data_IF_906066826264
#
_entry.id   IF_906066826264
#
_cell.length_a   1.000
_cell.length_b   1.000
_cell.length_c   1.000
_cell.angle_alpha   90.00
_cell.angle_beta   90.00
_cell.angle_gamma   90.00
#
_symmetry.space_group_name_H-M   'P 1'
#
loop_
_entity.id
_entity.type
_entity.pdbx_description
1 polymer ?
#
# COMPACT_ATOMS: atom_id res chain seq x y z
N UNK A 1 -6.80 -12.05 9.16
CA UNK A 1 -7.75 -11.31 8.48
C UNK A 1 -9.46 -11.14 9.18
N UNK A 2 -10.01 -10.72 9.54
CA UNK A 2 -11.51 -10.44 9.70
C UNK A 2 -12.32 -10.23 8.15
N UNK A 3 -13.52 -11.32 8.01
CA UNK A 3 -13.88 -10.56 7.05
C UNK A 3 -15.68 -10.30 6.98
N UNK A 4 -16.21 -9.65 7.07
CA UNK A 4 -18.03 -9.37 7.29
C UNK A 4 -18.45 -10.09 6.67
N UNK A 5 -19.75 -10.31 7.07
CA UNK A 5 -20.80 -11.13 5.96
C UNK A 5 -20.97 -10.45 4.85
N UNK A 6 -21.27 -9.45 4.50
CA UNK A 6 -21.45 -8.06 3.83
C UNK A 6 -20.40 -7.20 2.80
N UNK A 7 -19.10 -7.42 3.32
CA UNK A 7 -18.61 -6.75 2.90
C UNK A 7 -17.23 -7.13 3.31
N UNK A 8 -15.97 -7.28 1.88
CA UNK A 8 -14.62 -7.67 1.76
C UNK A 8 -14.12 -6.41 3.01
N UNK A 9 -13.98 -6.72 4.09
CA UNK A 9 -12.83 -6.04 4.62
C UNK A 9 -11.93 -6.33 5.45
N UNK A 10 -10.59 -6.02 5.38
CA UNK A 10 -9.66 -5.73 5.98
C UNK A 10 -9.15 -5.44 6.90
N UNK A 11 -9.66 -5.97 8.25
CA UNK A 11 -9.01 -5.15 9.30
C UNK A 11 -7.57 -5.81 9.76
N UNK A 12 -6.66 -4.69 9.82
CA UNK A 12 -5.42 -4.67 10.71
C UNK A 12 -5.17 -4.15 11.90
N UNK A 13 -4.84 -4.99 13.06
CA UNK A 13 -4.77 -4.46 14.62
C UNK A 13 -3.28 -4.65 14.63
N UNK A 14 -2.77 -3.60 15.33
CA UNK A 14 -1.21 -2.71 15.85
C UNK A 14 -1.73 -2.70 17.18
N UNK A 15 -0.28 -2.82 18.00
CA UNK A 15 -0.34 -1.96 19.37
C UNK A 15 0.33 -1.28 19.19
N UNK A 16 0.33 -0.07 20.56
CA UNK A 16 0.29 0.92 20.47
C UNK A 16 1.28 1.46 20.10
N UNK A 17 2.05 2.38 19.02
CA UNK A 17 3.30 2.33 18.75
C UNK A 17 4.06 1.49 17.72
N UNK A 18 3.37 0.85 17.11
CA UNK A 18 4.04 0.25 15.71
C UNK A 18 4.00 0.73 14.78
N UNK A 19 6.03 0.65 13.93
CA UNK A 19 5.88 1.78 13.02
C UNK A 19 4.98 1.25 11.92
N UNK A 20 4.33 0.18 11.88
CA UNK A 20 3.87 0.13 10.64
C UNK A 20 2.39 1.17 10.45
N UNK A 21 1.96 1.49 11.33
CA UNK A 21 0.82 2.40 11.53
C UNK A 21 1.44 3.80 10.43
N UNK A 22 2.65 4.56 11.20
CA UNK A 22 3.07 5.52 10.56
C UNK A 22 3.20 5.00 9.16
N UNK A 23 4.15 3.85 8.70
CA UNK A 23 4.38 3.65 7.27
C UNK A 23 2.78 3.55 6.45
N UNK A 24 2.14 2.99 6.87
CA UNK A 24 0.55 3.00 6.43
C UNK A 24 -0.38 4.46 6.56
N UNK A 25 -0.06 5.26 7.22
CA UNK A 25 -0.46 6.46 7.27
C UNK A 25 0.48 7.75 6.24
N UNK A 26 1.67 7.21 6.05
CA UNK A 26 2.58 7.25 4.91
C UNK A 26 2.02 7.77 3.48
N UNK A 27 2.26 6.19 3.56
CA UNK A 27 1.71 6.00 2.24
C UNK A 27 0.51 6.76 1.69
N UNK A 28 -0.72 6.33 2.42
CA UNK A 28 -2.54 7.10 2.48
C UNK A 28 -1.73 8.35 1.84
N UNK A 29 -1.06 9.52 2.99
CA UNK A 29 -1.07 10.83 2.76
C UNK A 29 -0.36 11.26 1.91
N UNK A 30 0.53 10.48 1.41
CA UNK A 30 1.51 10.51 0.22
C UNK A 30 0.76 10.52 -1.51
N UNK A 31 -0.05 9.40 -1.52
CA UNK A 31 -0.71 9.28 -2.65
C UNK A 31 -1.88 9.94 -3.09
N UNK A 32 -2.71 10.40 -1.28
CA UNK A 32 -3.39 11.67 -1.91
C UNK A 32 -3.02 13.13 -2.00
N UNK A 33 -1.52 13.24 -2.06
CA UNK A 33 -1.07 14.44 -2.51
C UNK A 33 -0.33 14.53 -3.41
N UNK A 34 0.00 13.12 -3.98
CA UNK A 34 1.26 13.02 -4.76
C UNK A 34 0.70 12.28 -6.40
N UNK A 35 -0.14 12.93 -7.56
CA UNK A 35 -0.84 12.47 -8.32
C UNK A 35 0.11 11.33 -9.12
N UNK A 36 1.30 11.39 -9.35
CA UNK A 36 2.26 10.99 -10.54
C UNK A 36 2.20 9.53 -9.72
N UNK A 37 2.40 9.58 -8.17
CA UNK A 37 2.66 8.28 -7.47
C UNK A 37 1.24 7.43 -7.43
N UNK A 38 0.01 8.12 -7.29
CA UNK A 38 -1.05 7.08 -7.32
C UNK A 38 -0.98 7.13 -8.64
N UNK A 39 -0.50 7.80 -9.95
CA UNK A 39 -0.96 7.05 -11.31
C UNK A 39 -0.57 5.80 -11.33
N UNK A 40 0.83 5.77 -10.84
CA UNK A 40 1.74 4.47 -10.66
C UNK A 40 1.29 3.32 -10.28
N UNK A 41 0.75 3.76 -9.09
CA UNK A 41 0.45 2.56 -8.09
C UNK A 41 -0.84 1.78 -9.15
N UNK A 42 -1.66 2.76 -8.71
CA UNK A 42 -2.82 2.31 -10.06
C UNK A 42 -2.36 1.33 -11.21
N UNK A 43 -1.71 2.20 -12.08
CA UNK A 43 -1.04 1.17 -13.19
C UNK A 43 -0.91 -0.16 -12.81
N UNK A 44 0.17 0.27 -11.97
CA UNK A 44 1.03 -1.18 -11.40
C UNK A 44 -0.53 -2.62 -10.83
N UNK A 45 -1.00 -2.10 -10.03
CA UNK A 45 -2.37 -2.61 -9.36
C UNK A 45 -3.64 -3.14 -10.39
N UNK A 46 -3.49 -2.12 -11.72
CA UNK A 46 -4.54 -3.02 -12.71
C UNK A 46 -3.91 -3.98 -13.57
N UNK A 47 -2.43 -4.01 -13.85
CA UNK A 47 -1.48 -4.63 -14.22
C UNK A 47 -2.00 -5.91 -13.39
N UNK A 48 -1.06 -5.94 -12.28
CA UNK A 48 -0.87 -7.09 -11.62
C UNK A 48 -2.71 -7.61 -11.27
N UNK A 49 -3.68 -6.89 -11.29
CA UNK A 49 -5.29 -7.66 -11.02
C UNK A 49 -5.49 -8.20 -12.22
N UNK A 50 -5.10 -8.15 -13.42
CA UNK A 50 -5.13 -9.13 -14.80
C UNK A 50 -4.53 -10.10 -14.57
N UNK A 51 -3.35 -10.33 -13.85
CA UNK A 51 -3.20 -11.91 -13.76
C UNK A 51 -3.61 -12.94 -13.11
N UNK A 52 -3.56 -14.03 -12.83
CA UNK A 52 -3.82 -15.41 -12.51
C UNK A 52 -3.34 -15.67 -10.81
N UNK A 53 -3.75 -15.35 -9.50
CA UNK A 53 -3.04 -15.63 -8.76
C UNK A 53 -3.78 -16.53 -8.01
N UNK A 54 -2.60 -17.72 -7.80
CA UNK A 54 -2.84 -19.23 -7.22
C UNK A 54 -3.18 -18.62 -5.55
N UNK A 55 -2.74 -17.63 -4.62
CA UNK A 55 -2.88 -16.99 -3.33
C UNK A 55 -2.95 -15.39 -3.44
N UNK A 56 -3.81 -14.98 -2.47
CA UNK A 56 -3.74 -13.89 -3.09
C UNK A 56 -2.70 -13.23 -1.67
N UNK A 57 -1.65 -13.76 -1.32
CA UNK A 57 -0.42 -13.25 -0.97
C UNK A 57 0.53 -13.17 -1.81
N UNK A 58 0.35 -14.13 -2.96
CA UNK A 58 0.92 -13.78 -3.80
C UNK A 58 1.14 -12.32 -4.94
N UNK A 59 -0.17 -11.96 -5.08
CA UNK A 59 -0.70 -10.74 -5.39
C UNK A 59 -0.03 -9.45 -4.65
N UNK A 60 -0.38 -9.81 -3.11
CA UNK A 60 0.09 -8.93 -2.18
C UNK A 60 1.74 -8.65 -2.29
N UNK A 61 2.26 -9.95 -2.40
CA UNK A 61 4.13 -9.24 -2.41
C UNK A 61 3.97 -9.30 -3.88
N UNK A 62 3.59 -9.48 -4.84
CA UNK A 62 3.80 -8.40 -6.13
C UNK A 62 3.68 -7.22 -6.45
N UNK A 63 2.90 -6.69 -5.35
CA UNK A 63 2.98 -5.07 -5.49
C UNK A 63 3.73 -4.66 -4.22
N UNK A 64 4.74 -4.95 -3.54
CA UNK A 64 5.94 -4.63 -2.55
C UNK A 64 6.53 -3.80 -3.29
N UNK A 65 6.86 -4.29 -4.34
CA UNK A 65 8.40 -3.27 -5.02
C UNK A 65 7.63 -1.83 -5.47
N UNK A 66 6.67 -1.45 -5.84
CA UNK A 66 6.19 0.09 -5.98
C UNK A 66 5.50 0.12 -4.73
N UNK A 67 5.19 -0.38 -3.97
CA UNK A 67 4.90 0.10 -2.64
C UNK A 67 6.32 0.95 -1.67
N UNK A 68 7.19 -0.11 -1.72
CA UNK A 68 8.60 0.29 -1.58
C UNK A 68 9.36 1.36 -1.56
N UNK A 69 9.06 1.47 -3.06
CA UNK A 69 9.69 2.63 -3.81
C UNK A 69 8.38 4.33 -3.74
N UNK A 70 7.80 3.76 -3.49
CA UNK A 70 6.51 4.96 -3.16
C UNK A 70 6.77 5.62 -1.89
N UNK A 71 6.79 4.58 -0.73
CA UNK A 71 7.27 4.80 0.20
C UNK A 71 8.65 5.87 0.64
N UNK A 72 9.54 4.99 0.02
CA UNK A 72 10.76 5.96 0.06
C UNK A 72 10.79 7.35 -0.43
N UNK A 73 9.74 7.34 -1.79
CA UNK A 73 9.86 8.54 -2.30
C UNK A 73 9.46 10.01 -1.12
N UNK A 74 8.22 8.79 -0.61
CA UNK A 74 7.23 9.86 0.25
C UNK A 74 9.00 10.52 1.38
N UNK A 75 9.46 9.62 2.24
CA UNK A 75 9.94 9.56 3.27
C UNK A 75 11.33 10.85 2.63
N UNK A 76 12.16 10.72 1.49
CA UNK A 76 12.84 12.00 0.84
C UNK A 76 12.29 13.24 0.76
N UNK A 77 11.35 13.10 0.74
CA UNK A 77 9.80 14.31 0.82
C UNK A 77 9.93 15.32 2.33
N UNK A 78 9.75 14.51 3.16
CA UNK A 78 9.48 14.52 4.64
C UNK A 78 10.86 15.38 5.57
N UNK A 79 11.77 14.11 5.16
CA UNK A 79 13.19 14.93 5.36
C UNK A 79 13.84 15.92 4.38
N UNK A 80 13.27 17.07 4.49
CA UNK A 80 14.46 18.00 3.40
C UNK A 80 15.77 18.14 4.70
N UNK A 81 16.93 18.16 4.01
CA UNK A 81 18.18 18.52 4.72
C UNK A 81 18.23 19.93 5.21
#
# INVERSE_FOLDING_TARGET
>A
MFKGPDTDVNLHVFSPGCPEIDRLLLFRDWLRSNASDRRLYERTKRELARKDWKYTQNYADAKTSVVEEIIARARSRIRPE
#
